data_IF_848082655556
#
_entry.id   IF_848082655556
#
_cell.length_a   1.000
_cell.length_b   1.000
_cell.length_c   1.000
_cell.angle_alpha   90.00
_cell.angle_beta   90.00
_cell.angle_gamma   90.00
#
_symmetry.space_group_name_H-M   'P 1'
#
loop_
_entity.id
_entity.type
_entity.pdbx_description
1 polymer ?
#
# COMPACT_ATOMS: atom_id res chain seq x y z
N UNK A 1 17.33 -22.39 -17.05
CA UNK A 1 18.22 -21.78 -17.11
C UNK A 1 17.57 -20.88 -16.29
N UNK A 2 18.16 -20.95 -14.86
CA UNK A 2 17.92 -20.47 -13.92
C UNK A 2 18.22 -19.07 -14.20
N UNK A 3 17.46 -17.82 -13.87
CA UNK A 3 17.57 -16.33 -13.53
C UNK A 3 18.03 -16.44 -12.12
N UNK A 4 19.46 -16.30 -12.45
CA UNK A 4 20.40 -15.60 -11.22
C UNK A 4 19.78 -14.84 -10.92
N UNK A 5 19.51 -14.02 -9.65
CA UNK A 5 18.79 -12.53 -9.09
C UNK A 5 20.65 -11.80 -8.15
N UNK A 6 20.23 -10.99 -8.90
CA UNK A 6 21.88 -9.93 -8.25
C UNK A 6 21.95 -10.84 -6.77
N UNK A 7 21.02 -10.63 -5.40
CA UNK A 7 20.23 -11.08 -4.51
C UNK A 7 20.88 -12.37 -3.91
N UNK A 8 20.78 -13.56 -4.72
CA UNK A 8 21.60 -14.26 -3.84
C UNK A 8 20.49 -15.36 -3.95
N UNK A 9 19.63 -15.65 -3.67
CA UNK A 9 17.79 -15.81 -3.83
C UNK A 9 17.54 -16.56 -4.88
N UNK A 10 16.33 -17.16 -4.69
CA UNK A 10 15.54 -18.23 -6.27
C UNK A 10 13.91 -17.41 -6.05
N UNK A 11 12.92 -17.85 -6.91
CA UNK A 11 11.62 -17.61 -6.77
C UNK A 11 10.94 -18.92 -6.02
N UNK A 12 11.47 -19.88 -6.50
CA UNK A 12 11.03 -21.31 -5.46
C UNK A 12 10.89 -20.63 -3.56
N UNK A 13 11.99 -20.26 -3.67
CA UNK A 13 12.47 -19.59 -2.16
C UNK A 13 11.28 -18.72 -2.11
N UNK A 14 11.37 -17.60 -2.50
CA UNK A 14 10.27 -16.78 -2.48
C UNK A 14 8.67 -17.20 -1.94
N UNK A 15 8.07 -17.97 -2.93
CA UNK A 15 7.15 -18.79 -2.99
C UNK A 15 6.47 -19.40 -1.33
N UNK A 16 8.53 -20.43 -0.87
CA UNK A 16 8.32 -20.72 0.09
C UNK A 16 7.90 -20.06 1.18
N UNK A 17 7.99 -18.70 0.88
CA UNK A 17 8.14 -17.83 2.20
C UNK A 17 7.27 -17.70 3.19
N UNK A 18 6.05 -17.40 2.51
CA UNK A 18 4.72 -17.87 2.82
C UNK A 18 5.17 -18.58 4.23
N UNK A 19 4.89 -19.99 3.44
CA UNK A 19 4.44 -21.43 4.40
C UNK A 19 5.95 -21.13 5.45
N UNK A 20 6.45 -20.54 5.52
CA UNK A 20 7.59 -20.93 6.36
C UNK A 20 7.85 -19.96 7.38
N UNK A 21 6.83 -18.86 6.96
CA UNK A 21 6.65 -17.47 7.91
C UNK A 21 7.94 -16.63 8.39
N UNK A 22 8.34 -16.14 7.07
CA UNK A 22 9.74 -15.39 6.64
C UNK A 22 9.32 -14.24 6.33
N UNK A 23 7.75 -13.75 5.87
CA UNK A 23 7.17 -12.76 5.51
C UNK A 23 7.24 -11.99 6.98
N UNK A 24 7.26 -10.59 7.05
CA UNK A 24 6.55 -9.85 7.85
C UNK A 24 6.45 -8.51 7.55
N UNK A 25 5.79 -7.86 8.44
CA UNK A 25 5.27 -6.23 7.67
C UNK A 25 5.92 -5.47 9.01
N UNK A 26 6.36 -4.17 8.49
CA UNK A 26 6.58 -3.25 9.19
C UNK A 26 5.41 -2.56 8.86
N UNK A 27 5.58 -1.28 9.93
CA UNK A 27 4.39 -0.17 9.90
C UNK A 27 5.39 0.94 10.16
N UNK A 28 5.42 2.13 9.40
CA UNK A 28 5.80 3.23 8.79
C UNK A 28 4.29 4.44 9.71
N UNK A 29 4.64 4.58 10.68
CA UNK A 29 3.92 5.77 10.92
C UNK A 29 3.29 6.94 9.79
N UNK A 30 2.36 7.21 9.72
CA UNK A 30 1.11 8.41 9.27
C UNK A 30 1.21 9.92 10.05
N UNK A 31 1.42 10.74 10.12
CA UNK A 31 1.31 11.80 11.19
C UNK A 31 0.83 12.94 10.15
N UNK A 32 -0.18 13.36 11.67
CA UNK A 32 -1.10 14.79 11.10
C UNK A 32 -0.26 16.06 11.60
N UNK A 33 0.43 16.32 10.34
CA UNK A 33 1.61 17.50 10.39
C UNK A 33 1.01 19.08 11.15
N UNK A 34 -0.50 19.12 11.81
CA UNK A 34 -1.05 20.00 12.54
C UNK A 34 -0.42 19.63 14.14
N UNK A 35 -1.09 18.83 14.34
CA UNK A 35 -0.90 17.91 15.97
C UNK A 35 0.37 17.03 15.94
N UNK A 36 1.09 16.22 15.39
CA UNK A 36 2.43 16.09 15.73
C UNK A 36 1.81 14.03 16.06
N UNK A 37 0.24 14.23 15.82
CA UNK A 37 0.33 12.78 16.14
C UNK A 37 -0.14 11.86 14.97
N UNK A 38 0.42 10.58 15.45
CA UNK A 38 0.32 9.23 14.63
C UNK A 38 -1.27 8.92 14.63
N UNK A 39 -1.48 9.25 13.27
CA UNK A 39 -3.38 8.99 12.52
C UNK A 39 -3.31 7.68 11.80
N UNK A 40 -2.15 7.17 11.86
CA UNK A 40 -1.98 5.68 10.99
C UNK A 40 -0.67 5.20 10.99
N UNK A 41 -0.78 4.03 10.43
CA UNK A 41 0.16 3.42 9.72
C UNK A 41 0.14 2.91 8.18
N UNK A 42 1.33 2.74 7.37
CA UNK A 42 1.73 2.19 6.47
C UNK A 42 2.14 0.78 6.39
N UNK A 43 1.50 -0.45 6.45
CA UNK A 43 2.23 -1.75 6.14
C UNK A 43 2.91 -2.17 4.97
N UNK A 44 4.12 -2.34 5.34
CA UNK A 44 5.41 -2.14 4.67
C UNK A 44 5.47 -3.51 4.56
N UNK A 45 5.42 -4.69 3.36
CA UNK A 45 6.22 -6.08 3.57
C UNK A 45 7.78 -6.13 3.37
N UNK A 46 8.14 -7.58 4.10
CA UNK A 46 9.59 -7.30 4.16
C UNK A 46 9.30 -9.01 4.56
N UNK A 47 10.76 -9.38 3.56
CA UNK A 47 11.04 -10.83 3.99
C UNK A 47 12.35 -11.24 4.63
N UNK A 48 12.18 -11.65 5.55
CA UNK A 48 13.12 -12.33 6.89
C UNK A 48 13.80 -13.48 5.89
N UNK A 49 14.97 -13.16 4.98
CA UNK A 49 15.94 -14.33 4.77
C UNK A 49 16.78 -14.85 5.56
N UNK A 50 16.50 -16.43 5.64
CA UNK A 50 17.80 -17.19 6.65
C UNK A 50 18.75 -16.74 6.20
N UNK A 51 19.52 -16.47 5.64
CA UNK A 51 20.93 -16.38 4.89
C UNK A 51 20.98 -14.58 4.87
N UNK A 52 20.18 -13.79 3.80
CA UNK A 52 20.56 -12.74 3.38
C UNK A 52 20.07 -11.66 4.36
N UNK A 53 19.35 -12.08 5.70
CA UNK A 53 18.94 -11.23 6.29
C UNK A 53 17.35 -10.30 5.97
N UNK A 54 16.86 -9.22 6.36
CA UNK A 54 15.59 -8.53 6.26
C UNK A 54 15.68 -7.82 4.95
N UNK A 55 14.82 -8.02 3.76
CA UNK A 55 14.51 -7.52 2.83
C UNK A 55 14.09 -6.50 2.53
N UNK A 56 14.35 -5.61 1.83
CA UNK A 56 13.26 -5.00 1.74
C UNK A 56 12.21 -4.81 0.09
N UNK A 57 10.95 -4.08 -0.24
CA UNK A 57 10.07 -5.08 -1.23
C UNK A 57 10.81 -4.58 -2.50
N UNK A 58 11.45 -3.59 -2.80
CA UNK A 58 12.09 -3.26 -3.86
C UNK A 58 13.40 -3.92 -4.43
N UNK A 59 13.46 -5.42 -3.21
CA UNK A 59 14.65 -6.02 -4.01
C UNK A 59 13.83 -7.45 -4.20
N UNK A 60 12.99 -8.16 -4.19
CA UNK A 60 11.76 -8.89 -3.78
C UNK A 60 10.68 -8.74 -4.91
N UNK A 61 9.61 -7.49 -4.90
CA UNK A 61 8.62 -7.12 -5.53
C UNK A 61 8.38 -7.55 -6.99
N UNK A 62 9.38 -7.19 -7.80
CA UNK A 62 9.46 -7.00 -9.36
C UNK A 62 9.64 -8.77 -9.39
N UNK A 63 9.68 -10.07 -8.88
CA UNK A 63 10.13 -11.17 -9.17
C UNK A 63 8.39 -11.67 -8.38
N UNK A 64 7.50 -11.07 -7.66
CA UNK A 64 6.41 -11.64 -6.81
C UNK A 64 5.30 -11.32 -8.37
N UNK A 65 5.31 -10.19 -8.80
CA UNK A 65 4.62 -9.19 -9.71
C UNK A 65 4.76 -10.43 -11.20
N UNK A 66 6.32 -10.85 -11.40
CA UNK A 66 6.53 -11.42 -12.87
C UNK A 66 6.03 -12.94 -12.89
N UNK A 67 6.41 -13.09 -11.44
CA UNK A 67 6.13 -15.02 -10.97
C UNK A 67 4.62 -15.29 -10.83
N UNK A 68 3.62 -14.39 -10.44
CA UNK A 68 2.70 -14.73 -10.00
C UNK A 68 1.95 -15.20 -8.79
N UNK A 69 3.26 -14.98 -7.96
CA UNK A 69 3.11 -15.08 -6.66
C UNK A 69 2.22 -13.80 -6.00
N UNK A 70 2.30 -13.16 -6.27
CA UNK A 70 1.20 -12.01 -5.73
C UNK A 70 -0.15 -12.44 -5.18
N UNK A 71 -1.15 -12.79 -5.91
CA UNK A 71 -2.29 -13.20 -5.23
C UNK A 71 -2.44 -14.13 -3.71
N UNK A 72 -1.34 -15.18 -3.68
CA UNK A 72 -0.84 -15.79 -2.39
C UNK A 72 -0.41 -14.75 -1.09
N UNK A 73 0.79 -13.95 -1.98
CA UNK A 73 1.65 -13.07 -0.89
C UNK A 73 0.31 -11.89 -0.54
N UNK A 74 -0.25 -11.46 -1.40
CA UNK A 74 -1.14 -10.29 -1.26
C UNK A 74 -1.85 -10.47 -0.28
N UNK A 75 -3.05 -12.08 -0.86
CA UNK A 75 -3.72 -12.55 0.65
C UNK A 75 -2.87 -12.39 2.06
N UNK A 76 -2.11 -13.04 2.28
CA UNK A 76 -1.34 -13.55 3.57
C UNK A 76 -1.00 -12.13 3.98
N UNK A 77 -0.81 -11.00 3.30
CA UNK A 77 -0.20 -9.55 3.60
C UNK A 77 -1.39 -8.69 3.67
N UNK A 78 -2.58 -8.58 2.85
CA UNK A 78 -3.73 -7.87 3.99
C UNK A 78 -4.21 -8.59 5.23
N UNK A 79 -4.50 -10.21 5.19
CA UNK A 79 -4.82 -10.90 6.41
C UNK A 79 -3.91 -10.71 7.57
N UNK A 80 -2.64 -9.94 7.19
CA UNK A 80 -2.01 -10.04 8.45
C UNK A 80 -2.23 -8.64 8.92
N UNK A 81 -2.01 -7.60 7.85
CA UNK A 81 -2.85 -6.25 8.20
C UNK A 81 -3.33 -6.03 9.01
N UNK A 82 -4.62 -6.69 8.50
CA UNK A 82 -5.89 -6.61 9.20
C UNK A 82 -5.93 -7.32 10.43
N UNK A 83 -5.50 -8.56 10.83
CA UNK A 83 -4.96 -9.27 11.86
C UNK A 83 -4.48 -8.02 13.17
N UNK A 84 -3.32 -7.27 12.56
CA UNK A 84 -2.64 -6.56 13.37
C UNK A 84 -2.93 -5.59 13.99
N UNK A 85 -4.23 -4.57 12.96
CA UNK A 85 -4.79 -3.67 13.25
C UNK A 85 -6.10 -4.11 14.04
N UNK A 86 -6.43 -5.32 13.99
CA UNK A 86 -7.61 -5.92 15.22
C UNK A 86 -6.82 -5.60 16.39
N UNK A 87 -5.60 -6.14 16.78
CA UNK A 87 -4.93 -6.15 18.02
C UNK A 87 -4.80 -4.55 18.63
N UNK A 88 -3.79 -3.85 17.72
CA UNK A 88 -4.01 -2.15 17.81
C UNK A 88 -5.08 -1.50 18.29
N UNK A 89 -6.45 -2.05 17.07
CA UNK A 89 -7.54 -1.28 17.69
C UNK A 89 -7.97 -1.29 19.75
N UNK A 90 -7.87 -2.85 20.07
CA UNK A 90 -7.80 -2.91 21.26
C UNK A 90 -6.72 -1.87 22.45
N UNK A 91 -6.24 -1.20 21.84
CA UNK A 91 -5.32 -0.89 22.59
C UNK A 91 -5.08 0.92 22.46
N UNK A 92 -5.85 1.22 21.44
CA UNK A 92 -5.87 2.80 20.96
C UNK A 92 -7.28 3.06 20.79
N UNK A 93 -7.09 4.37 21.24
CA UNK A 93 -8.68 5.13 21.76
C UNK A 93 -9.25 6.15 20.65
N UNK A 94 -8.27 5.99 19.19
CA UNK A 94 -8.91 7.42 18.34
C UNK A 94 -8.85 6.77 17.08
N UNK A 95 -9.44 7.51 16.04
CA UNK A 95 -9.21 7.23 14.64
C UNK A 95 -7.98 6.63 13.91
N UNK A 96 -7.51 5.17 13.55
CA UNK A 96 -6.29 5.40 13.19
C UNK A 96 -6.55 3.88 12.34
N UNK A 97 -5.83 4.74 10.92
CA UNK A 97 -5.90 3.50 10.31
C UNK A 97 -4.82 2.84 9.60
N UNK A 98 -4.84 1.71 9.05
CA UNK A 98 -3.81 0.80 8.65
C UNK A 98 -3.80 1.03 7.11
N UNK A 99 -2.84 1.69 6.39
CA UNK A 99 -2.69 1.48 5.22
C UNK A 99 -2.12 0.01 4.21
N UNK A 100 -2.49 -0.70 3.02
CA UNK A 100 -2.31 -1.93 2.91
C UNK A 100 -2.01 -1.43 1.21
N UNK A 101 -0.77 -1.95 0.48
CA UNK A 101 -0.80 -1.91 -0.68
C UNK A 101 -1.32 -3.10 -1.24
N UNK A 102 -2.13 -2.83 -2.52
CA UNK A 102 -2.53 -3.56 -3.38
C UNK A 102 -1.90 -3.73 -4.62
N UNK A 103 -1.75 -4.85 -5.46
CA UNK A 103 -1.49 -4.87 -6.84
C UNK A 103 -2.38 -4.88 -8.17
N UNK A 104 -1.79 -4.59 -9.24
CA UNK A 104 -3.05 -4.72 -10.22
C UNK A 104 -3.48 -6.30 -10.34
N UNK A 105 -2.82 -7.25 -10.00
CA UNK A 105 -3.19 -8.58 -10.21
C UNK A 105 -4.20 -9.13 -9.15
N UNK A 106 -4.05 -8.37 -8.18
CA UNK A 106 -4.87 -8.66 -7.05
C UNK A 106 -6.39 -8.10 -7.56
N UNK A 107 -6.66 -7.06 -8.04
CA UNK A 107 -8.00 -6.19 -8.39
C UNK A 107 -8.40 -7.12 -9.52
N UNK A 108 -9.63 -7.07 -9.13
CA UNK A 108 -10.71 -8.09 -10.30
C UNK A 108 -11.78 -8.07 -10.00
N UNK A 109 -12.62 -8.75 -10.96
CA UNK A 109 -14.48 -8.42 -10.19
C UNK A 109 -15.14 -8.84 -9.05
N UNK A 110 -14.17 -9.87 -8.41
CA UNK A 110 -14.86 -10.72 -6.88
C UNK A 110 -13.83 -9.81 -5.50
N UNK A 111 -13.13 -8.59 -6.33
CA UNK A 111 -12.21 -7.70 -5.51
C UNK A 111 -12.60 -7.63 -4.23
N UNK A 112 -13.77 -6.94 -4.30
CA UNK A 112 -14.68 -6.86 -3.26
C UNK A 112 -15.27 -7.85 -2.06
N UNK A 113 -15.73 -8.97 -2.88
CA UNK A 113 -15.49 -10.27 -2.00
C UNK A 113 -14.58 -10.71 -1.16
N UNK A 114 -13.58 -10.65 -1.79
CA UNK A 114 -11.79 -10.99 -1.25
C UNK A 114 -12.26 -10.00 -0.03
N UNK A 115 -11.70 -8.42 -0.11
CA UNK A 115 -11.53 -7.64 0.97
C UNK A 115 -12.78 -7.85 2.27
N UNK A 116 -13.87 -8.06 1.77
CA UNK A 116 -14.62 -8.41 2.83
C UNK A 116 -14.42 -9.88 3.62
N UNK A 117 -14.17 -10.57 2.77
CA UNK A 117 -13.86 -12.31 3.07
C UNK A 117 -12.68 -11.75 4.39
N UNK A 118 -11.77 -11.01 4.06
CA UNK A 118 -10.60 -10.79 5.07
C UNK A 118 -10.70 -10.13 6.23
N UNK A 119 -11.96 -8.72 6.02
CA UNK A 119 -12.47 -8.14 7.14
C UNK A 119 -12.86 -8.78 8.24
N UNK A 120 -13.75 -10.23 7.48
CA UNK A 120 -14.79 -10.86 8.20
C UNK A 120 -13.98 -12.23 9.26
N UNK A 121 -12.94 -12.65 8.89
CA UNK A 121 -11.63 -13.46 9.16
C UNK A 121 -10.95 -12.95 9.91
N UNK A 122 -10.84 -11.62 10.10
CA UNK A 122 -10.07 -10.68 11.35
C UNK A 122 -10.87 -10.06 12.18
N UNK A 123 -12.25 -10.36 11.96
CA UNK A 123 -13.75 -9.75 12.65
C UNK A 123 -12.53 -8.05 13.10
N UNK A 124 -12.37 -7.30 11.56
CA UNK A 124 -11.99 -5.78 11.57
C UNK A 124 -13.12 -4.70 11.03
N UNK A 125 -13.47 -4.40 11.64
CA UNK A 125 -14.50 -2.89 11.03
C UNK A 125 -13.86 -2.27 9.64
N UNK A 126 -14.25 -1.90 8.69
CA UNK A 126 -13.95 -1.58 7.60
C UNK A 126 -13.39 -0.14 7.74
N UNK A 127 -13.63 0.38 8.70
CA UNK A 127 -13.42 2.13 8.85
C UNK A 127 -11.44 2.29 9.31
N UNK A 128 -11.12 0.73 9.78
CA UNK A 128 -9.84 0.61 9.96
C UNK A 128 -8.69 0.55 8.74
N UNK A 129 -9.32 0.18 7.65
CA UNK A 129 -8.66 -0.18 6.57
C UNK A 129 -8.31 0.87 5.46
N UNK A 130 -7.15 1.04 4.83
CA UNK A 130 -7.13 1.99 4.05
C UNK A 130 -6.24 0.78 2.57
N UNK A 131 -6.81 1.15 1.60
CA UNK A 131 -6.03 0.13 0.18
C UNK A 131 -5.60 1.32 -0.38
N UNK A 132 -4.31 0.61 -0.74
CA UNK A 132 -3.60 1.48 -1.37
C UNK A 132 -3.82 0.96 -3.24
N UNK A 133 -3.63 2.23 -4.12
CA UNK A 133 -3.22 1.13 -5.50
C UNK A 133 -2.86 2.14 -6.13
N UNK A 134 -1.97 1.78 -6.96
CA UNK A 134 -0.81 2.75 -7.86
C UNK A 134 -1.92 3.56 -8.82
N UNK A 135 -1.66 4.58 -9.20
CA UNK A 135 -2.56 5.98 -10.38
C UNK A 135 -2.71 4.49 -11.45
N UNK A 136 -2.03 3.97 -11.76
CA UNK A 136 -2.93 3.19 -13.48
C UNK A 136 -3.47 1.95 -13.09
N UNK A 137 -3.61 1.50 -11.55
CA UNK A 137 -4.76 0.84 -11.02
C UNK A 137 -5.73 1.35 -10.77
N UNK A 138 -5.90 2.19 -9.93
CA UNK A 138 -6.98 3.02 -9.50
C UNK A 138 -7.73 3.74 -10.68
N UNK A 139 -6.92 4.49 -11.48
CA UNK A 139 -7.81 5.04 -13.04
C UNK A 139 -7.53 4.50 -14.17
N UNK A 140 -7.10 3.30 -14.29
CA UNK A 140 -6.78 2.57 -15.63
C UNK A 140 -8.31 1.88 -16.15
N UNK A 141 -8.65 1.15 -15.03
CA UNK A 141 -10.12 0.31 -15.33
C UNK A 141 -11.30 0.88 -15.00
N UNK A 142 -12.19 1.06 -15.76
CA UNK A 142 -13.68 1.56 -14.89
C UNK A 142 -14.53 0.63 -14.38
N UNK A 143 -13.82 -1.05 -15.05
CA UNK A 143 -14.64 -2.07 -14.66
C UNK A 143 -14.87 -2.54 -13.13
N UNK A 144 -13.38 -1.48 -12.65
CA UNK A 144 -13.32 -2.13 -10.82
C UNK A 144 -14.18 -0.93 -10.14
N UNK A 145 -14.42 0.17 -10.87
CA UNK A 145 -15.36 0.98 -9.72
C UNK A 145 -16.24 0.63 -8.96
N UNK A 146 -17.24 -0.35 -9.46
CA UNK A 146 -17.78 -0.93 -8.48
C UNK A 146 -17.77 -1.78 -7.23
N UNK A 147 -16.66 -2.50 -7.39
CA UNK A 147 -16.23 -3.18 -6.24
C UNK A 147 -15.65 -2.16 -5.68
N UNK A 148 -14.73 -1.25 -5.88
CA UNK A 148 -14.38 -0.08 -4.74
C UNK A 148 -15.23 0.44 -4.19
N UNK A 149 -16.09 1.21 -4.84
CA UNK A 149 -17.67 1.69 -4.07
C UNK A 149 -18.19 1.15 -3.18
N UNK A 150 -18.37 -0.86 -3.88
CA UNK A 150 -18.96 -1.47 -2.61
C UNK A 150 -18.04 -1.42 -1.43
N UNK A 151 -16.81 -1.46 -1.62
CA UNK A 151 -15.85 -1.65 0.27
C UNK A 151 -15.89 -0.08 0.72
N UNK A 152 -15.71 0.94 -0.53
CA UNK A 152 -16.24 2.47 0.28
C UNK A 152 -17.79 2.19 1.20
N UNK A 153 -19.01 1.94 0.62
CA UNK A 153 -20.08 1.68 1.51
C UNK A 153 -19.79 1.25 2.82
N UNK A 154 -19.04 0.24 2.69
CA UNK A 154 -18.76 -0.36 4.10
C UNK A 154 -18.19 0.19 5.39
N UNK A 155 -16.92 0.90 4.72
CA UNK A 155 -16.13 1.76 5.83
C UNK A 155 -14.68 1.83 4.83
N UNK A 156 -14.35 1.55 3.74
CA UNK A 156 -12.98 0.78 3.56
C UNK A 156 -12.43 2.05 3.00
N UNK A 157 -11.12 2.54 2.63
CA UNK A 157 -10.59 3.80 2.50
C UNK A 157 -10.08 3.56 1.24
N UNK A 158 -9.58 4.04 0.32
CA UNK A 158 -8.67 4.23 -0.97
C UNK A 158 -7.75 4.71 -0.71
N UNK A 159 -6.12 4.85 -1.26
CA UNK A 159 -5.57 6.22 -1.75
C UNK A 159 -4.69 5.59 -2.90
N UNK A 160 -4.88 6.78 -3.96
CA UNK A 160 -4.02 6.55 -5.02
C UNK A 160 -2.68 6.83 -4.53
N UNK A 161 -1.54 6.08 -4.65
CA UNK A 161 -0.21 5.80 -4.75
C UNK A 161 0.50 6.59 -6.01
N UNK A 162 1.65 7.17 -5.99
CA UNK A 162 3.05 7.28 -6.79
C UNK A 162 2.19 8.35 -7.68
N UNK A 163 1.28 9.42 -7.27
CA UNK A 163 0.50 10.77 -7.97
C UNK A 163 1.43 11.78 -8.40
N UNK A 164 1.47 12.08 -9.75
CA UNK A 164 2.59 12.77 -10.46
C UNK A 164 3.00 12.20 -11.51
N UNK A 165 3.55 10.98 -11.08
CA UNK A 165 4.62 10.67 -11.89
C UNK A 165 4.05 10.03 -13.43
N UNK A 166 2.95 9.97 -13.79
CA UNK A 166 2.20 9.62 -14.92
C UNK A 166 1.14 10.27 -15.66
N UNK A 167 0.53 9.80 -16.52
CA UNK A 167 -1.09 10.41 -17.11
C UNK A 167 -2.23 10.67 -16.29
N UNK A 168 -1.64 11.97 -15.42
CA UNK A 168 -2.18 12.28 -14.60
C UNK A 168 -3.75 13.28 -15.00
N UNK A 169 -5.12 12.54 -15.28
CA UNK A 169 -6.17 13.18 -15.27
C UNK A 169 -6.87 13.28 -14.38
N UNK A 170 -7.18 14.17 -13.58
CA UNK A 170 -7.62 14.86 -12.29
C UNK A 170 -9.17 14.82 -12.55
N UNK A 171 -9.49 14.71 -13.38
CA UNK A 171 -11.13 14.45 -14.39
C UNK A 171 -11.74 12.60 -13.70
N UNK A 172 -10.55 11.93 -13.44
CA UNK A 172 -11.23 10.52 -12.98
C UNK A 172 -11.40 10.41 -11.57
N UNK A 173 -11.15 11.57 -10.90
CA UNK A 173 -11.11 11.51 -9.28
C UNK A 173 -12.60 11.86 -9.09
N UNK A 174 -13.12 12.32 -10.06
CA UNK A 174 -14.53 12.35 -9.69
C UNK A 174 -15.83 10.86 -10.14
N UNK A 175 -14.94 9.90 -10.60
CA UNK A 175 -15.34 8.83 -10.91
C UNK A 175 -15.15 8.02 -9.52
N UNK A 176 -13.67 7.64 -9.41
CA UNK A 176 -13.19 6.82 -8.66
C UNK A 176 -13.67 7.39 -6.61
N UNK A 177 -13.79 5.91 -6.44
CA UNK A 177 -14.18 6.14 -4.62
C UNK A 177 -12.33 6.56 -4.25
N UNK A 178 -11.46 7.22 -4.73
CA UNK A 178 -10.37 7.50 -3.96
C UNK A 178 -10.63 8.77 -2.84
N UNK A 179 -10.17 8.69 -1.71
CA UNK A 179 -10.40 9.80 -0.55
C UNK A 179 -8.51 10.27 -0.09
N UNK A 180 -7.69 9.68 -0.75
CA UNK A 180 -6.22 10.11 -0.16
C UNK A 180 -5.52 9.95 -1.53
N UNK A 181 -4.50 11.21 -1.57
CA UNK A 181 -3.78 10.82 -2.70
C UNK A 181 -2.41 10.97 -2.06
N UNK A 182 -1.64 10.41 -2.21
CA UNK A 182 -0.23 9.95 -1.89
C UNK A 182 0.79 11.30 -2.99
N UNK A 183 1.25 11.68 -2.44
CA UNK A 183 2.58 12.16 -3.42
C UNK A 183 3.52 11.76 -3.40
N UNK A 184 4.15 11.49 -4.15
CA UNK A 184 5.75 10.73 -4.67
C UNK A 184 6.68 11.62 -3.68
N UNK A 185 7.65 10.90 -2.98
CA UNK A 185 8.52 11.45 -2.24
C UNK A 185 9.61 12.33 -3.30
N UNK A 186 9.81 11.68 -4.29
CA UNK A 186 10.41 12.65 -5.50
C UNK A 186 10.21 13.73 -5.70
N UNK A 187 8.77 14.09 -5.38
CA UNK A 187 8.42 16.05 -5.78
C UNK A 187 9.01 16.32 -3.92
N UNK A 188 8.70 15.68 -3.13
CA UNK A 188 8.84 16.07 -1.75
C UNK A 188 10.99 16.45 -1.55
N UNK A 189 11.37 15.23 -2.32
CA UNK A 189 12.83 15.54 -2.09
C UNK A 189 13.41 16.88 -2.96
N UNK A 190 12.56 17.07 -3.94
CA UNK A 190 13.45 18.14 -4.98
C UNK A 190 12.84 19.80 -4.27
N UNK A 191 12.05 20.14 -3.42
CA UNK A 191 11.57 21.01 -2.67
C UNK A 191 12.91 21.91 -2.73
N UNK A 192 13.05 22.87 -3.40
CA UNK A 192 14.50 23.90 -3.01
C UNK A 192 13.96 24.58 -1.62
N UNK A 193 14.75 23.92 -0.48
CA UNK A 193 14.75 24.77 0.77
C UNK A 193 15.70 26.04 1.16
N UNK A 194 15.28 27.10 -0.30
CA UNK A 194 15.63 28.22 -0.53
C UNK A 194 15.19 29.35 -0.19
N UNK A 195 14.64 30.14 0.79
CA UNK A 195 14.14 31.60 1.01
C UNK A 195 14.98 32.36 -0.05
N UNK A 196 14.84 32.28 -1.77
CA UNK A 196 15.51 33.40 -2.40
C UNK A 196 15.31 34.81 -1.57
N UNK A 197 16.07 35.06 -1.08
CA UNK A 197 15.79 37.10 -0.33
C UNK A 197 15.82 37.57 -2.23
N UNK A 198 14.80 38.25 -1.30
CA UNK A 198 14.29 39.18 -3.08
C UNK A 198 15.63 39.91 -3.39
N UNK A 199 16.03 40.09 -4.56
CA UNK A 199 16.75 41.21 -5.01
C UNK A 199 16.41 42.55 -4.60
N UNK A 200 17.22 43.18 -4.02
CA UNK A 200 16.76 44.83 -3.73
C UNK A 200 16.71 45.32 -4.33
N UNK A 201 15.45 46.47 -5.60
CA UNK A 201 15.39 47.51 -6.33
C UNK A 201 16.24 48.54 -5.11
N UNK A 202 16.86 49.06 -5.89
CA UNK A 202 17.34 50.47 -4.92
C UNK A 202 17.81 51.47 -6.26
N UNK A 203 18.07 52.85 -6.76
CA UNK A 203 16.53 53.23 -7.03
C UNK A 203 17.29 53.77 -8.41
#
# INVERSE_FOLDING_TARGET
MSAFRPDGWTTPELAQAVERGQLELHYQPVVDLRSGGIVGAEALLRWRHPTLGLLPPGQFLPVVESSGLMPEIGAWVLGEACRQMRDWRMLAWRPFRLAVNVSASQVGPDFDGWVKGVLADAELPAEYLEIELTESVAFGDPAIFPALDALRQIGVRFAADDFGTGYSCLQHLKCCPISTLKIDQSFVAGSPTTAATKPSCTP
#
